data_IF_754464939510
#
_entry.id   IF_754464939510
#
_cell.length_a   1.000
_cell.length_b   1.000
_cell.length_c   1.000
_cell.angle_alpha   90.00
_cell.angle_beta   90.00
_cell.angle_gamma   90.00
#
_symmetry.space_group_name_H-M   'P 1'
#
loop_
_entity.id
_entity.type
_entity.pdbx_description
1 polymer ?
#
# COMPACT_ATOMS: atom_id res chain seq x y z
N UNK A 1 -4.36 23.82 22.10
CA UNK A 1 -3.70 22.99 22.39
C UNK A 1 -2.34 23.81 21.99
N UNK A 2 -1.06 22.95 22.33
CA UNK A 2 0.33 23.41 22.09
C UNK A 2 0.71 23.20 20.59
N UNK A 3 0.95 24.56 20.04
CA UNK A 3 1.11 25.04 18.74
C UNK A 3 2.29 23.79 17.72
N UNK A 4 3.15 23.70 19.55
CA UNK A 4 4.26 22.29 19.16
C UNK A 4 4.49 21.21 19.13
N UNK A 5 3.27 20.78 19.53
CA UNK A 5 2.95 19.27 19.75
C UNK A 5 2.32 18.79 18.28
N UNK A 6 1.26 19.88 18.26
CA UNK A 6 0.76 19.55 16.70
C UNK A 6 1.50 19.86 15.54
N UNK A 7 2.59 21.02 15.05
CA UNK A 7 3.61 20.66 14.60
C UNK A 7 4.64 19.48 14.64
N UNK A 8 5.05 18.97 15.84
CA UNK A 8 5.73 17.66 16.10
C UNK A 8 4.87 16.32 15.72
N UNK A 9 3.67 16.54 15.99
CA UNK A 9 2.76 15.21 15.47
C UNK A 9 2.65 15.32 14.06
N UNK A 10 2.41 16.14 12.94
CA UNK A 10 2.56 16.40 11.68
C UNK A 10 3.85 15.52 10.68
N UNK A 11 4.82 16.16 11.48
CA UNK A 11 6.37 15.88 11.34
C UNK A 11 6.23 13.94 11.75
N UNK A 12 5.97 13.66 12.64
CA UNK A 12 6.07 12.30 12.58
C UNK A 12 5.13 11.19 11.64
N UNK A 13 3.98 12.02 11.75
CA UNK A 13 3.08 11.43 10.74
C UNK A 13 3.49 11.06 9.54
N UNK A 14 3.89 12.27 9.03
CA UNK A 14 4.45 12.42 7.57
C UNK A 14 5.43 11.35 7.15
N UNK A 15 6.28 11.38 8.11
CA UNK A 15 7.77 10.47 8.10
C UNK A 15 7.00 8.90 8.35
N UNK A 16 6.53 8.62 9.22
CA UNK A 16 5.56 7.08 9.22
C UNK A 16 4.77 6.68 8.12
N UNK A 17 4.15 7.84 7.62
CA UNK A 17 3.68 7.08 6.00
C UNK A 17 4.41 6.58 4.73
N UNK A 18 5.51 7.93 4.68
CA UNK A 18 6.53 7.43 4.07
C UNK A 18 7.10 6.40 3.59
N UNK A 19 7.93 6.18 5.31
CA UNK A 19 8.16 4.45 5.38
C UNK A 19 7.31 3.32 5.40
N UNK A 20 6.80 3.97 5.55
CA UNK A 20 5.18 2.68 5.58
C UNK A 20 5.27 1.90 3.67
N UNK A 21 4.98 3.34 2.94
CA UNK A 21 5.09 2.98 1.58
C UNK A 21 5.75 2.66 1.00
N UNK A 22 7.19 2.61 1.14
CA UNK A 22 8.88 2.42 0.80
C UNK A 22 8.60 0.89 0.14
N UNK A 23 8.62 0.15 1.13
CA UNK A 23 7.89 -1.58 1.11
C UNK A 23 7.33 -1.81 -0.49
N UNK A 24 5.82 -1.50 0.62
CA UNK A 24 4.75 -1.45 -0.86
C UNK A 24 5.47 -0.90 -2.30
N UNK A 25 5.70 0.35 -2.26
CA UNK A 25 6.55 0.66 -3.56
C UNK A 25 6.84 -0.05 -4.49
N UNK A 26 8.21 -0.59 -4.30
CA UNK A 26 9.04 -1.55 -4.43
C UNK A 26 8.60 -3.04 -4.58
N UNK A 27 7.86 -3.46 -4.16
CA UNK A 27 7.51 -5.15 -4.27
C UNK A 27 6.34 -5.00 -4.91
N UNK A 28 5.59 -4.10 -5.12
CA UNK A 28 4.70 -4.21 -6.45
C UNK A 28 5.37 -4.11 -7.66
N UNK A 29 6.12 -2.77 -7.90
CA UNK A 29 6.65 -2.82 -9.44
C UNK A 29 7.49 -3.97 -9.44
N UNK A 30 8.36 -4.97 -8.59
CA UNK A 30 9.23 -6.23 -9.30
C UNK A 30 7.99 -7.09 -9.27
N UNK A 31 7.05 -7.26 -9.01
CA UNK A 31 6.17 -8.41 -8.88
C UNK A 31 5.15 -8.24 -10.32
N UNK A 32 4.69 -6.91 -10.12
CA UNK A 32 4.20 -6.40 -11.55
C UNK A 32 5.40 -6.96 -12.89
N UNK A 33 6.51 -6.05 -12.42
CA UNK A 33 7.53 -6.57 -14.17
C UNK A 33 7.72 -8.42 -14.40
N UNK A 34 7.44 -9.13 -13.03
CA UNK A 34 8.06 -10.54 -13.32
C UNK A 34 6.79 -11.13 -13.74
N UNK A 35 5.51 -10.47 -13.76
CA UNK A 35 4.21 -11.16 -14.17
C UNK A 35 4.00 -10.39 -15.48
N UNK A 36 4.46 -9.49 -15.81
CA UNK A 36 4.57 -9.06 -17.16
C UNK A 36 5.63 -9.78 -17.92
N UNK A 37 6.98 -10.40 -16.98
CA UNK A 37 7.51 -11.38 -18.42
C UNK A 37 6.79 -12.52 -18.15
N UNK A 38 6.50 -13.04 -17.49
CA UNK A 38 5.97 -14.33 -17.44
C UNK A 38 4.62 -14.60 -18.43
N UNK A 39 4.05 -13.44 -18.80
CA UNK A 39 3.05 -13.36 -19.22
C UNK A 39 3.34 -13.49 -21.11
N UNK A 40 4.86 -12.60 -21.62
CA UNK A 40 5.45 -12.26 -22.20
C UNK A 40 5.93 -14.41 -22.52
N UNK A 41 6.40 -14.76 -21.68
CA UNK A 41 6.78 -16.07 -21.96
C UNK A 41 6.19 -17.23 -22.49
N UNK A 42 4.84 -16.93 -21.17
CA UNK A 42 3.45 -17.78 -21.75
C UNK A 42 2.37 -17.12 -21.61
N UNK A 43 1.78 -16.80 -23.06
CA UNK A 43 0.73 -15.79 -23.10
C UNK A 43 -0.50 -16.74 -22.31
N UNK A 44 -0.85 -17.70 -23.19
CA UNK A 44 -1.66 -18.85 -22.24
C UNK A 44 -2.03 -18.74 -20.60
N UNK A 45 -1.17 -18.37 -20.04
CA UNK A 45 -0.86 -18.94 -18.98
C UNK A 45 -1.70 -17.33 -17.94
N UNK A 46 -1.97 -15.95 -19.05
CA UNK A 46 -2.28 -14.66 -18.60
C UNK A 46 -3.25 -14.50 -17.04
N UNK A 47 -4.28 -15.06 -17.52
CA UNK A 47 -5.53 -15.19 -16.70
C UNK A 47 -4.97 -15.64 -15.40
N UNK A 48 -4.21 -16.84 -15.02
CA UNK A 48 -3.89 -17.56 -13.84
C UNK A 48 -2.42 -16.21 -13.23
N UNK A 49 -1.68 -15.94 -13.84
CA UNK A 49 -0.42 -14.98 -13.69
C UNK A 49 -1.10 -13.64 -13.10
N UNK A 50 -2.08 -12.98 -13.70
CA UNK A 50 -2.59 -11.70 -13.47
C UNK A 50 -3.81 -12.18 -12.32
N UNK A 51 -4.50 -13.02 -11.98
CA UNK A 51 -5.17 -14.00 -10.84
C UNK A 51 -3.70 -13.71 -9.82
N UNK A 52 -3.04 -14.46 -9.58
CA UNK A 52 -1.70 -14.48 -8.18
C UNK A 52 -0.98 -13.15 -8.37
N UNK A 53 -1.08 -12.15 -9.39
CA UNK A 53 -0.55 -11.00 -8.87
C UNK A 53 -1.76 -10.19 -8.45
N UNK A 54 -2.50 -9.87 -9.22
CA UNK A 54 -3.26 -9.29 -7.91
C UNK A 54 -3.53 -9.75 -6.55
N UNK A 55 -3.80 -10.71 -6.30
CA UNK A 55 -4.08 -11.09 -5.03
C UNK A 55 -2.76 -11.23 -4.18
N UNK A 56 -1.70 -11.24 -4.50
CA UNK A 56 -0.49 -10.47 -4.09
C UNK A 56 -0.56 -9.30 -4.10
N UNK A 57 -0.64 -8.37 -4.89
CA UNK A 57 -1.07 -6.43 -4.88
C UNK A 57 -2.30 -6.58 -3.74
N UNK A 58 -2.94 -6.70 -3.81
CA UNK A 58 -4.35 -6.54 -2.87
C UNK A 58 -3.37 -7.16 -1.45
N UNK A 59 -2.72 -8.01 -0.94
CA UNK A 59 -2.67 -8.60 0.26
C UNK A 59 -1.11 -7.45 0.72
N UNK A 60 -0.51 -6.90 0.01
CA UNK A 60 0.53 -5.92 -0.31
C UNK A 60 0.33 -4.26 0.45
N UNK A 61 -1.09 -4.25 -0.65
CA UNK A 61 -1.83 -2.73 -0.05
C UNK A 61 -2.71 -2.63 1.58
N UNK A 62 -3.06 -4.31 1.51
CA UNK A 62 -3.77 -4.39 2.72
C UNK A 62 -2.97 -3.91 3.89
N UNK A 63 -1.38 -4.64 3.71
CA UNK A 63 -0.45 -4.37 4.99
C UNK A 63 0.20 -2.84 4.81
N UNK A 64 0.07 -2.10 3.69
CA UNK A 64 0.32 -0.72 3.43
C UNK A 64 -0.95 0.44 4.09
N UNK A 65 -2.12 -0.24 3.58
CA UNK A 65 -3.45 0.43 4.58
C UNK A 65 -3.38 0.59 6.01
N UNK A 66 -3.21 -0.67 6.59
CA UNK A 66 -2.61 -1.04 8.04
C UNK A 66 -1.79 -0.06 8.67
N UNK A 67 -0.55 0.26 8.27
CA UNK A 67 0.25 1.20 8.33
C UNK A 67 -0.34 2.81 8.56
N UNK A 68 -1.04 3.16 7.45
CA UNK A 68 -1.78 4.13 6.70
C UNK A 68 -2.75 4.53 8.11
N UNK A 69 -3.95 3.45 8.31
CA UNK A 69 -4.54 3.24 9.50
C UNK A 69 -4.15 3.95 11.09
N UNK A 70 -3.13 3.43 11.04
CA UNK A 70 -2.13 3.66 12.91
C UNK A 70 -1.49 5.10 12.44
N UNK A 71 -1.15 5.94 11.25
CA UNK A 71 -0.39 7.01 11.18
C UNK A 71 -1.19 8.31 11.34
N UNK A 72 -2.96 8.32 11.15
CA UNK A 72 -3.83 9.23 10.62
C UNK A 72 -4.67 9.18 12.37
N UNK A 73 -5.36 10.15 12.52
CA UNK A 73 -6.77 9.76 13.31
C UNK A 73 -7.69 8.69 13.33
N UNK A 74 -8.32 8.57 14.32
CA UNK A 74 -9.00 7.20 13.89
C UNK A 74 -10.83 7.90 13.20
N UNK A 75 -10.86 8.90 13.27
CA UNK A 75 -12.20 9.57 12.49
C UNK A 75 -11.97 9.71 10.93
N UNK A 76 -10.47 9.76 10.65
CA UNK A 76 -10.49 9.40 9.26
C UNK A 76 -10.26 8.00 8.96
N UNK A 77 -9.43 7.64 9.59
CA UNK A 77 -9.15 6.26 8.98
C UNK A 77 -10.67 5.59 8.76
N UNK A 78 -11.19 5.74 9.99
CA UNK A 78 -12.40 4.64 9.51
C UNK A 78 -13.52 5.07 8.45
N UNK A 79 -13.46 6.39 7.72
CA UNK A 79 -13.68 6.50 6.52
C UNK A 79 -13.06 5.74 5.17
N UNK A 80 -11.74 6.04 5.40
CA UNK A 80 -10.41 5.85 4.34
C UNK A 80 -11.31 4.13 4.42
N UNK A 81 -10.73 3.69 4.97
CA UNK A 81 -10.65 1.83 5.06
C UNK A 81 -12.51 1.31 4.51
N UNK A 82 -13.62 2.09 4.46
CA UNK A 82 -14.88 2.10 4.06
C UNK A 82 -14.78 2.36 2.59
N UNK A 83 -13.64 3.20 1.86
CA UNK A 83 -13.80 3.53 0.58
C UNK A 83 -12.71 2.75 -0.54
N UNK A 84 -12.36 1.78 0.13
CA UNK A 84 -11.24 1.14 -0.55
C UNK A 84 -11.72 -0.06 -0.68
N UNK A 85 -12.85 -0.85 0.48
CA UNK A 85 -13.33 -2.08 0.62
C UNK A 85 -14.47 -2.22 -0.55
#
# INVERSE_FOLDING_TARGET
MNPLISAASIIVVGLAIRLASIGPRVGQGAAAGQAVEGIARQPEAERKIRGTLLLSLAFMEALTIYGLVVAIPPDISNNLVLSIL
#
